data_IF_705046757625
#
_entry.id   IF_705046757625
#
_cell.length_a   1.000
_cell.length_b   1.000
_cell.length_c   1.000
_cell.angle_alpha   90.00
_cell.angle_beta   90.00
_cell.angle_gamma   90.00
#
_symmetry.space_group_name_H-M   'P 1'
#
loop_
_entity.id
_entity.type
_entity.pdbx_description
1 polymer ?
#
# COMPACT_ATOMS: atom_id res chain seq x y z
N UNK A 1 7.15 13.03 -17.89
CA UNK A 1 8.25 12.24 -18.62
C UNK A 1 9.21 12.42 -17.79
N UNK A 2 9.46 11.19 -17.04
CA UNK A 2 10.79 11.05 -16.33
C UNK A 2 11.80 10.22 -16.96
N UNK A 3 12.44 11.55 -17.55
CA UNK A 3 13.53 10.92 -18.89
C UNK A 3 14.62 10.50 -17.92
N UNK A 4 15.67 9.76 -18.23
CA UNK A 4 16.68 9.29 -17.27
C UNK A 4 17.02 8.10 -15.90
N UNK A 5 15.77 7.55 -15.96
CA UNK A 5 15.71 6.40 -14.64
C UNK A 5 15.78 5.16 -15.38
N UNK A 6 16.65 4.32 -15.18
CA UNK A 6 16.86 2.98 -15.30
C UNK A 6 15.75 1.91 -15.12
N UNK A 7 14.61 1.99 -16.26
CA UNK A 7 13.64 1.15 -15.36
C UNK A 7 13.80 -0.25 -15.97
N UNK A 8 13.62 -1.00 -14.25
CA UNK A 8 14.24 -1.76 -14.45
C UNK A 8 13.36 -3.04 -14.96
N UNK A 9 14.34 -4.06 -16.56
CA UNK A 9 13.92 -4.92 -17.48
C UNK A 9 12.75 -6.30 -16.34
N UNK A 10 11.77 -6.58 -16.92
CA UNK A 10 11.46 -8.11 -16.47
C UNK A 10 12.41 -9.05 -16.25
N UNK A 11 12.69 -9.54 -14.84
CA UNK A 11 13.34 -10.70 -14.51
C UNK A 11 14.40 -9.98 -13.33
N UNK A 12 14.61 -8.63 -12.73
CA UNK A 12 15.48 -7.29 -12.36
C UNK A 12 14.55 -7.11 -10.98
N UNK A 13 13.69 -7.51 -10.87
CA UNK A 13 12.67 -7.63 -9.74
C UNK A 13 12.69 -8.89 -9.09
N UNK A 14 12.68 -9.18 -7.36
CA UNK A 14 11.93 -10.25 -6.81
C UNK A 14 10.65 -10.72 -7.53
N UNK A 15 9.69 -9.76 -7.81
CA UNK A 15 8.45 -10.10 -8.03
C UNK A 15 8.12 -10.71 -9.59
N UNK A 16 9.08 -10.61 -10.17
CA UNK A 16 9.46 -10.90 -11.56
C UNK A 16 9.48 -12.73 -11.65
N UNK A 17 11.02 -12.84 -10.15
CA UNK A 17 10.87 -14.35 -10.29
C UNK A 17 9.33 -15.30 -9.60
N UNK A 18 8.98 -14.29 -8.61
CA UNK A 18 7.72 -15.11 -7.93
C UNK A 18 6.84 -14.85 -9.29
N UNK A 19 6.79 -14.07 -10.09
CA UNK A 19 5.25 -14.60 -11.34
C UNK A 19 6.28 -15.95 -11.96
N UNK A 20 7.50 -15.87 -12.52
CA UNK A 20 7.76 -17.46 -13.67
C UNK A 20 7.58 -18.10 -12.43
N UNK A 21 7.58 -18.45 -11.43
CA UNK A 21 7.42 -19.19 -10.13
C UNK A 21 6.27 -20.08 -10.63
N UNK A 22 5.23 -19.05 -9.92
CA UNK A 22 3.76 -19.04 -10.25
C UNK A 22 2.63 -19.10 -10.68
N UNK A 23 3.02 -18.58 -12.01
CA UNK A 23 2.42 -18.32 -13.03
C UNK A 23 1.30 -19.45 -13.53
N UNK A 24 0.10 -19.60 -13.88
CA UNK A 24 -0.71 -20.58 -14.29
C UNK A 24 -1.03 -20.40 -15.76
N UNK A 25 -0.14 -20.92 -16.89
CA UNK A 25 -0.57 -20.73 -18.02
C UNK A 25 -2.18 -21.38 -18.76
N UNK A 26 -2.47 -22.63 -17.65
CA UNK A 26 -3.91 -23.38 -18.26
C UNK A 26 -5.24 -22.50 -17.71
N UNK A 27 -5.15 -21.34 -16.71
CA UNK A 27 -6.22 -20.66 -15.89
C UNK A 27 -6.83 -20.02 -16.68
N UNK A 28 -7.95 -20.43 -16.64
CA UNK A 28 -9.58 -19.73 -17.30
C UNK A 28 -9.40 -17.84 -17.07
N UNK A 29 -8.90 -17.38 -16.28
CA UNK A 29 -8.83 -16.42 -15.65
C UNK A 29 -8.20 -15.06 -16.27
N UNK A 30 -8.66 -14.18 -16.26
CA UNK A 30 -8.19 -12.65 -16.98
C UNK A 30 -6.78 -12.98 -16.15
N UNK A 31 -5.87 -12.10 -17.34
CA UNK A 31 -4.08 -11.83 -16.59
C UNK A 31 -4.55 -10.98 -15.08
N UNK A 32 -5.00 -10.19 -15.15
CA UNK A 32 -5.18 -8.44 -14.35
C UNK A 32 -5.96 -9.47 -12.75
N UNK A 33 -6.57 -10.65 -13.15
CA UNK A 33 -7.22 -11.37 -11.99
C UNK A 33 -6.04 -12.40 -11.89
N UNK A 34 -5.33 -13.12 -12.04
CA UNK A 34 -4.03 -13.77 -11.87
C UNK A 34 -3.09 -12.92 -11.65
N UNK A 35 -2.97 -11.46 -11.84
CA UNK A 35 -1.77 -10.67 -11.65
C UNK A 35 -2.55 -10.37 -9.93
N UNK A 36 -3.69 -10.36 -9.71
CA UNK A 36 -4.12 -9.73 -8.05
C UNK A 36 -3.79 -11.10 -7.07
N UNK A 37 -3.90 -12.40 -8.17
CA UNK A 37 -4.07 -13.29 -6.70
C UNK A 37 -2.39 -13.95 -6.52
N UNK A 38 -1.30 -13.49 -7.44
CA UNK A 38 0.28 -13.30 -7.06
C UNK A 38 0.41 -12.60 -6.20
N UNK A 39 -0.23 -11.13 -6.42
CA UNK A 39 0.01 -10.14 -5.23
C UNK A 39 -0.46 -10.89 -4.08
N UNK A 40 -1.99 -11.21 -3.93
CA UNK A 40 -2.27 -11.74 -2.52
C UNK A 40 -1.37 -12.30 -1.98
N UNK A 41 -0.77 -13.57 -2.84
CA UNK A 41 -0.07 -14.44 -2.65
C UNK A 41 1.52 -13.81 -1.69
N UNK A 42 2.38 -13.33 -2.17
CA UNK A 42 3.53 -12.37 -2.18
C UNK A 42 3.04 -11.95 -1.03
N UNK A 43 2.04 -10.80 -0.79
CA UNK A 43 1.69 -10.17 0.51
C UNK A 43 2.06 -11.37 1.77
N UNK A 44 1.06 -12.27 1.34
CA UNK A 44 0.92 -13.23 2.53
C UNK A 44 2.03 -14.07 2.71
N UNK A 45 3.21 -14.11 1.91
CA UNK A 45 4.29 -14.59 2.18
C UNK A 45 5.04 -14.12 3.38
N UNK A 46 4.57 -12.69 3.36
CA UNK A 46 5.66 -11.86 4.46
C UNK A 46 7.04 -11.60 4.27
N UNK A 47 7.70 -11.12 5.44
CA UNK A 47 9.13 -10.51 4.69
C UNK A 47 10.55 -11.69 4.48
N UNK A 48 10.42 -12.70 5.47
CA UNK A 48 10.96 -14.27 4.94
C UNK A 48 10.60 -14.87 4.03
N UNK A 49 9.50 -15.36 3.85
CA UNK A 49 8.75 -15.52 2.38
C UNK A 49 9.15 -15.44 1.16
N UNK A 50 9.53 -13.85 1.12
CA UNK A 50 9.88 -13.29 -0.34
C UNK A 50 11.23 -13.44 -0.51
N UNK A 51 12.49 -13.75 1.19
CA UNK A 51 13.73 -13.92 0.63
C UNK A 51 14.17 -14.43 -0.59
N UNK A 52 13.46 -15.79 -0.80
CA UNK A 52 14.56 -16.65 -1.48
C UNK A 52 14.41 -16.22 -2.93
N UNK A 53 13.05 -15.34 -3.26
CA UNK A 53 12.78 -14.64 -4.53
C UNK A 53 14.49 -13.67 -4.36
N UNK A 54 13.95 -12.73 -3.36
CA UNK A 54 15.19 -11.51 -3.29
C UNK A 54 16.75 -11.95 -3.67
N UNK A 55 17.30 -12.76 -2.91
CA UNK A 55 18.44 -13.53 -2.82
C UNK A 55 18.69 -14.27 -4.02
N UNK A 56 17.64 -14.91 -5.01
CA UNK A 56 18.21 -15.47 -6.19
C UNK A 56 18.23 -14.24 -7.26
N UNK A 57 17.44 -13.05 -6.92
CA UNK A 57 17.56 -12.03 -8.19
C UNK A 57 19.19 -11.47 -7.64
N UNK A 58 19.56 -11.64 -6.34
CA UNK A 58 20.81 -10.84 -5.78
C UNK A 58 21.83 -11.66 -6.89
N UNK A 59 22.20 -12.67 -6.77
CA UNK A 59 22.75 -13.97 -7.13
C UNK A 59 22.99 -14.10 -8.19
N UNK A 60 21.76 -14.26 -9.47
CA UNK A 60 21.88 -13.91 -10.85
C UNK A 60 20.54 -13.11 -10.97
N UNK A 61 20.65 -11.90 -10.86
CA UNK A 61 19.48 -10.82 -11.94
C UNK A 61 19.42 -11.31 -13.00
N UNK A 62 19.68 -11.87 -13.77
CA UNK A 62 19.24 -12.53 -15.51
C UNK A 62 18.30 -13.76 -15.50
N UNK A 63 17.36 -13.78 -16.21
CA UNK A 63 16.93 -15.18 -16.24
C UNK A 63 16.99 -15.40 -17.88
N UNK A 64 18.04 -16.58 -17.71
CA UNK A 64 18.37 -17.20 -18.84
C UNK A 64 16.77 -17.85 -20.20
N UNK A 65 15.84 -17.76 -19.28
CA UNK A 65 14.82 -18.43 -20.02
C UNK A 65 13.57 -18.43 -19.53
N UNK A 66 13.21 -17.96 -20.00
CA UNK A 66 11.16 -17.26 -19.21
C UNK A 66 10.70 -18.78 -19.83
N UNK A 67 9.57 -19.12 -19.27
CA UNK A 67 8.78 -20.39 -19.65
C UNK A 67 7.53 -19.71 -20.42
N UNK A 68 7.33 -20.50 -21.71
CA UNK A 68 6.19 -19.86 -22.69
C UNK A 68 4.93 -19.56 -21.93
N UNK A 69 4.34 -18.98 -22.39
CA UNK A 69 3.00 -18.02 -21.44
C UNK A 69 3.07 -17.31 -20.40
N UNK A 70 4.43 -17.10 -19.84
CA UNK A 70 4.32 -16.31 -18.81
C UNK A 70 4.43 -15.34 -19.39
N UNK A 71 3.63 -13.72 -18.99
CA UNK A 71 3.17 -12.22 -19.02
C UNK A 71 4.46 -11.54 -18.31
N UNK A 72 4.85 -10.65 -18.91
CA UNK A 72 6.33 -9.67 -18.85
C UNK A 72 6.25 -8.55 -18.71
N UNK A 73 4.89 -8.56 -18.93
CA UNK A 73 4.18 -6.95 -18.78
C UNK A 73 3.10 -6.61 -17.75
N UNK A 74 2.96 -7.48 -16.68
CA UNK A 74 2.51 -7.63 -15.74
C UNK A 74 2.43 -6.43 -15.06
N UNK A 75 3.38 -5.84 -14.72
CA UNK A 75 4.14 -3.88 -14.48
C UNK A 75 3.97 -3.44 -15.41
N UNK A 76 3.58 -2.55 -15.84
CA UNK A 76 3.60 -0.88 -16.55
C UNK A 76 5.34 -0.55 -16.14
N UNK A 77 5.23 0.26 -17.19
CA UNK A 77 7.06 1.03 -17.04
C UNK A 77 6.73 2.01 -15.84
N UNK A 78 5.66 2.50 -15.66
CA UNK A 78 5.47 3.68 -14.43
C UNK A 78 5.24 2.68 -13.10
N UNK A 79 4.72 1.58 -12.79
CA UNK A 79 4.70 0.44 -11.76
C UNK A 79 6.23 -0.43 -11.63
N UNK A 80 7.22 -0.38 -12.78
CA UNK A 80 8.48 -0.74 -12.43
C UNK A 80 9.34 0.54 -11.94
N UNK A 81 9.34 1.65 -12.88
CA UNK A 81 9.79 2.78 -12.14
C UNK A 81 9.47 2.73 -10.34
N UNK A 82 8.18 2.88 -10.30
CA UNK A 82 7.73 3.04 -8.92
C UNK A 82 8.61 1.91 -7.59
N UNK A 83 8.98 1.00 -8.31
CA UNK A 83 9.27 -0.03 -7.67
C UNK A 83 10.88 -0.16 -7.35
N UNK A 84 11.67 0.91 -7.78
CA UNK A 84 13.07 1.46 -7.62
C UNK A 84 12.73 2.48 -6.58
N UNK A 85 11.76 2.96 -5.96
CA UNK A 85 11.28 3.90 -4.90
C UNK A 85 11.34 3.38 -4.08
N UNK A 86 11.91 3.93 -2.72
CA UNK A 86 11.67 3.30 -0.85
C UNK A 86 10.27 4.24 -0.92
N UNK A 87 9.53 3.72 -0.63
CA UNK A 87 8.24 4.93 0.11
C UNK A 87 7.92 3.62 1.15
N UNK A 88 7.69 4.09 1.97
CA UNK A 88 6.79 3.06 3.14
C UNK A 88 5.47 4.01 3.35
N UNK A 89 5.12 4.97 2.59
CA UNK A 89 3.81 5.81 2.85
C UNK A 89 2.95 5.32 1.64
N UNK A 90 2.10 5.02 1.86
CA UNK A 90 0.66 5.38 0.44
C UNK A 90 -0.62 6.16 1.01
N UNK A 91 -1.22 6.87 -0.12
CA UNK A 91 -2.37 7.81 0.07
C UNK A 91 -3.74 7.10 -0.95
N UNK A 92 -4.44 5.97 -0.52
CA UNK A 92 -5.26 5.63 -1.23
C UNK A 92 -6.92 6.06 -0.69
N UNK A 93 -7.55 6.41 -1.97
CA UNK A 93 -8.89 7.05 -1.92
C UNK A 93 -9.77 5.85 -2.28
N UNK A 94 -10.50 5.61 -1.30
CA UNK A 94 -11.61 4.66 -1.59
C UNK A 94 -13.37 5.11 -2.09
N UNK A 95 -13.41 6.27 -1.28
CA UNK A 95 -14.86 6.83 -1.71
C UNK A 95 -15.11 7.42 -3.17
N UNK A 96 -15.74 7.49 -3.65
CA UNK A 96 -16.12 7.88 -5.22
C UNK A 96 -17.53 8.18 -5.53
N UNK A 97 -18.22 8.06 -3.98
CA UNK A 97 -19.64 8.49 -4.30
C UNK A 97 -20.72 6.76 -4.44
N UNK A 98 -21.66 7.37 -5.00
CA UNK A 98 -22.59 5.90 -5.60
C UNK A 98 -22.18 6.06 -6.80
N UNK A 99 -22.14 4.84 -7.54
CA UNK A 99 -21.75 4.43 -8.47
C UNK A 99 -23.10 4.88 -9.85
N UNK A 100 -24.25 4.63 -9.20
CA UNK A 100 -25.36 4.72 -10.22
C UNK A 100 -25.94 6.35 -9.82
N UNK A 101 -25.26 7.01 -9.05
CA UNK A 101 -25.90 8.51 -9.03
C UNK A 101 -24.66 9.32 -9.32
N UNK A 102 -24.79 10.27 -10.32
CA UNK A 102 -23.63 11.20 -11.08
C UNK A 102 -23.33 12.63 -10.11
N UNK A 103 -24.40 12.85 -9.17
CA UNK A 103 -24.26 14.31 -8.32
C UNK A 103 -23.50 13.65 -7.31
N UNK A 104 -23.26 12.62 -6.75
CA UNK A 104 -23.11 11.68 -5.82
C UNK A 104 -21.38 11.72 -6.25
N UNK A 105 -21.43 11.19 -7.49
CA UNK A 105 -19.69 11.13 -7.78
C UNK A 105 -19.27 12.79 -7.64
N UNK A 106 -19.52 13.02 -8.46
CA UNK A 106 -19.35 14.70 -8.56
C UNK A 106 -19.42 15.46 -7.03
N UNK A 107 -19.99 15.05 -6.34
CA UNK A 107 -20.17 15.89 -4.50
C UNK A 107 -18.61 15.10 -4.12
N UNK A 108 -18.38 13.61 -4.41
CA UNK A 108 -17.38 13.09 -3.46
C UNK A 108 -15.88 13.60 -4.13
N UNK A 109 -15.88 13.78 -5.57
CA UNK A 109 -14.77 14.46 -6.49
C UNK A 109 -14.16 15.55 -6.08
N UNK A 110 -15.33 16.35 -5.88
CA UNK A 110 -15.29 17.47 -5.03
C UNK A 110 -15.16 17.49 -3.59
N UNK A 111 -15.23 16.79 -2.59
CA UNK A 111 -15.10 17.01 -1.40
C UNK A 111 -13.38 15.95 -1.17
N UNK A 112 -12.88 14.92 -1.98
CA UNK A 112 -11.69 14.46 -2.20
C UNK A 112 -10.65 15.70 -2.81
N UNK A 113 -10.89 16.37 -3.70
CA UNK A 113 -10.28 17.37 -4.16
C UNK A 113 -10.15 18.49 -2.79
N UNK A 114 -11.01 19.04 -2.22
CA UNK A 114 -10.39 19.43 -0.97
C UNK A 114 -9.95 19.12 0.20
N UNK A 115 -10.08 17.41 0.59
CA UNK A 115 -9.25 17.19 1.29
C UNK A 115 -7.63 17.08 0.95
N UNK A 116 -7.39 16.95 -0.24
CA UNK A 116 -6.16 16.46 -1.46
C UNK A 116 -5.64 17.70 -1.09
N UNK A 117 -5.99 19.15 -1.36
CA UNK A 117 -5.08 20.23 -0.90
C UNK A 117 -4.91 20.22 0.39
N UNK A 118 -6.48 20.56 1.27
CA UNK A 118 -4.93 20.27 2.98
C UNK A 118 -4.72 19.47 3.16
N UNK A 119 -4.74 18.27 2.87
CA UNK A 119 -3.29 17.34 3.58
C UNK A 119 -2.01 17.51 2.45
N UNK A 120 -2.08 17.27 1.41
CA UNK A 120 -1.33 17.13 0.49
C UNK A 120 -0.18 18.28 -0.02
N UNK A 121 -1.16 19.12 -0.54
CA UNK A 121 -0.46 20.63 -0.43
C UNK A 121 -0.59 21.73 0.71
N UNK A 122 -0.69 21.35 1.93
CA UNK A 122 -0.76 22.29 2.85
C UNK A 122 -1.83 23.28 2.97
N UNK A 123 -2.78 23.50 1.91
CA UNK A 123 -3.85 24.66 1.99
C UNK A 123 -2.92 25.70 0.41
N UNK A 124 -1.75 24.62 -0.01
CA UNK A 124 -1.25 25.96 -0.75
C UNK A 124 -1.18 25.25 -2.08
N UNK A 125 -1.39 26.13 -3.03
CA UNK A 125 -1.63 25.58 -4.54
C UNK A 125 -0.01 25.32 -5.20
N UNK A 126 0.42 24.44 -5.87
CA UNK A 126 1.46 24.22 -6.61
C UNK A 126 2.48 23.62 -5.23
N UNK A 127 2.15 23.32 -4.33
CA UNK A 127 2.51 22.86 -3.14
C UNK A 127 2.95 21.25 -2.80
N UNK A 128 3.37 20.50 -2.50
CA UNK A 128 3.60 19.24 -2.49
C UNK A 128 4.17 18.58 -1.47
N UNK A 129 3.79 18.21 -0.45
CA UNK A 129 4.00 17.39 1.03
C UNK A 129 5.02 16.21 0.58
N UNK A 130 6.29 16.12 0.42
CA UNK A 130 7.32 15.02 -0.25
C UNK A 130 7.28 14.03 0.69
N UNK A 131 6.87 13.75 2.43
CA UNK A 131 6.66 12.69 3.24
C UNK A 131 5.35 11.43 2.38
N UNK A 132 4.49 12.23 1.30
CA UNK A 132 3.51 11.90 0.88
C UNK A 132 4.05 11.33 -0.73
N UNK A 133 4.32 10.41 -1.27
CA UNK A 133 4.91 11.15 -2.84
C UNK A 133 3.70 11.19 -3.70
N UNK A 134 4.01 11.77 -4.78
CA UNK A 134 2.79 11.67 -5.82
C UNK A 134 2.92 10.15 -6.28
N UNK A 135 3.85 9.74 -6.61
CA UNK A 135 3.86 8.47 -7.34
C UNK A 135 3.19 7.66 -6.09
N UNK A 136 2.93 7.53 -4.96
CA UNK A 136 1.99 6.76 -4.26
C UNK A 136 0.52 6.69 -3.51
N UNK A 137 0.10 7.76 -4.42
CA UNK A 137 -1.45 8.06 -4.49
C UNK A 137 -2.17 7.51 -5.37
N UNK A 138 -3.16 6.58 -5.06
CA UNK A 138 -3.69 5.76 -5.30
C UNK A 138 -5.40 6.30 -5.46
N UNK A 139 -5.97 6.87 -6.32
CA UNK A 139 -7.16 7.47 -6.75
C UNK A 139 -7.92 6.92 -7.59
N UNK A 140 -7.31 6.09 -8.75
CA UNK A 140 -8.37 5.37 -10.02
C UNK A 140 -9.34 4.98 -9.38
N UNK A 141 -10.76 5.33 -10.10
CA UNK A 141 -11.65 5.11 -9.95
C UNK A 141 -12.12 3.05 -9.97
N UNK A 142 -11.68 3.20 -11.40
CA UNK A 142 -11.93 1.75 -11.83
C UNK A 142 -10.94 0.27 -11.19
N UNK A 143 -10.55 0.73 -11.05
CA UNK A 143 -9.80 -0.32 -10.00
C UNK A 143 -9.87 -0.57 -8.54
N UNK A 144 -10.03 0.99 -7.86
CA UNK A 144 -10.42 0.53 -6.56
C UNK A 144 -11.66 0.01 -6.08
N UNK A 145 -12.47 0.98 -7.14
CA UNK A 145 -13.85 0.12 -6.82
C UNK A 145 -14.04 -1.31 -6.58
N UNK A 146 -13.79 -1.56 -8.00
CA UNK A 146 -13.70 -3.00 -8.19
C UNK A 146 -13.43 -4.07 -6.82
N UNK A 147 -12.58 -3.76 -6.31
CA UNK A 147 -12.04 -4.57 -4.96
C UNK A 147 -12.59 -4.14 -3.95
N UNK A 148 -12.39 -2.64 -3.10
CA UNK A 148 -13.43 -2.58 -2.07
C UNK A 148 -14.51 -2.89 -1.58
N UNK A 149 -14.86 -3.41 -3.25
CA UNK A 149 -16.66 -4.31 -2.93
C UNK A 149 -16.69 -5.61 -2.65
N UNK A 150 -15.56 -6.37 -2.92
CA UNK A 150 -15.40 -7.61 -2.90
C UNK A 150 -15.56 -7.64 -1.22
N UNK A 151 -14.71 -7.36 -0.58
CA UNK A 151 -14.15 -7.74 0.77
C UNK A 151 -15.18 -7.05 1.95
N UNK A 152 -15.54 -6.28 1.49
CA UNK A 152 -16.57 -5.41 2.56
C UNK A 152 -16.02 -4.47 3.23
N UNK A 153 -14.88 -4.83 3.39
CA UNK A 153 -13.41 -3.42 3.67
C UNK A 153 -13.74 -2.22 3.51
N UNK A 154 -15.39 -1.69 2.92
CA UNK A 154 -15.50 0.03 2.76
C UNK A 154 -17.32 -0.61 2.92
N UNK A 155 -18.14 0.00 4.07
CA UNK A 155 -18.93 0.03 4.52
C UNK A 155 -19.70 1.82 4.47
N UNK A 156 -20.44 2.15 3.58
CA UNK A 156 -21.39 2.99 2.74
C UNK A 156 -19.98 4.43 2.80
N UNK A 157 -19.66 3.69 2.32
CA UNK A 157 -18.05 4.69 1.74
C UNK A 157 -17.43 4.66 2.81
N UNK A 158 -17.20 4.20 4.08
CA UNK A 158 -16.34 4.23 5.17
C UNK A 158 -15.31 3.10 5.41
N UNK A 159 -14.00 3.50 5.51
CA UNK A 159 -13.16 1.97 4.97
C UNK A 159 -13.68 1.50 6.93
N UNK A 160 -13.82 0.27 6.69
CA UNK A 160 -14.26 -0.82 8.23
C UNK A 160 -12.77 -1.92 7.91
N UNK A 161 -12.12 -1.56 8.27
CA UNK A 161 -10.79 -2.30 8.24
C UNK A 161 -10.90 -2.90 9.52
N UNK A 162 -10.12 -4.39 9.74
CA UNK A 162 -10.05 -5.52 10.91
C UNK A 162 -8.46 -5.04 11.05
N UNK A 163 -7.94 -5.37 12.30
CA UNK A 163 -6.67 -6.09 12.72
C UNK A 163 -6.69 -7.52 12.25
N UNK A 164 -5.10 -7.61 11.60
CA UNK A 164 -5.33 -8.58 10.91
C UNK A 164 -5.96 -8.87 9.20
N UNK A 165 -6.20 -8.43 8.91
CA UNK A 165 -6.81 -8.44 7.69
C UNK A 165 -5.90 -7.53 6.65
N UNK A 166 -6.13 -8.13 5.47
CA UNK A 166 -5.34 -7.41 4.46
C UNK A 166 -6.43 -6.48 3.29
N UNK A 167 -6.82 -5.61 3.53
CA UNK A 167 -7.68 -4.73 2.42
C UNK A 167 -7.58 -4.98 0.91
N UNK A 168 -8.43 -5.41 0.41
CA UNK A 168 -8.12 -5.40 -0.91
C UNK A 168 -8.20 -4.22 -1.32
N UNK A 169 -8.07 -2.87 -1.18
CA UNK A 169 -7.37 -2.08 -1.71
C UNK A 169 -6.27 -1.62 -1.52
N UNK A 170 -5.85 -1.99 -0.69
CA UNK A 170 -4.35 -2.05 -0.68
C UNK A 170 -3.80 -3.13 -1.46
N UNK A 171 -4.40 -4.32 -1.33
CA UNK A 171 -3.91 -5.33 -2.77
C UNK A 171 -3.88 -4.71 -4.12
N UNK A 172 -4.75 -3.95 -4.40
CA UNK A 172 -4.87 -3.24 -5.51
C UNK A 172 -3.99 -2.12 -5.28
N UNK A 173 -3.85 -1.25 -5.02
CA UNK A 173 -2.44 -0.29 -4.55
C UNK A 173 -1.02 -1.12 -4.95
N UNK A 174 -0.72 -2.36 -3.90
CA UNK A 174 0.31 -3.09 -4.62
C UNK A 174 0.25 -3.65 -5.92
N UNK A 175 -0.63 -3.90 -6.37
CA UNK A 175 -0.77 -4.18 -7.64
C UNK A 175 0.54 -3.39 -8.36
N UNK A 176 0.29 -2.43 -8.51
CA UNK A 176 1.41 -1.08 -9.13
C UNK A 176 3.37 -1.21 -8.28
N UNK A 177 3.03 -1.50 -6.95
CA UNK A 177 4.30 -1.62 -6.38
C UNK A 177 4.52 -2.89 -5.54
N UNK A 178 4.55 -4.06 -5.58
CA UNK A 178 4.82 -5.23 -5.14
C UNK A 178 6.00 -5.26 -4.43
N UNK A 179 6.71 -4.71 -4.27
CA UNK A 179 8.41 -4.73 -4.13
C UNK A 179 8.05 -3.96 -2.44
N UNK A 180 7.05 -2.96 -2.13
CA UNK A 180 7.49 -1.76 -1.54
C UNK A 180 7.52 -2.11 0.06
N UNK A 181 7.31 -3.71 0.55
CA UNK A 181 7.71 -3.85 1.72
C UNK A 181 8.80 -4.19 2.42
N UNK A 182 10.12 -4.92 1.41
CA UNK A 182 11.37 -5.18 1.60
C UNK A 182 12.13 -4.11 1.35
N UNK A 183 12.09 -3.60 0.55
CA UNK A 183 13.02 -3.03 -0.68
C UNK A 183 13.98 -4.02 -1.19
N UNK A 184 14.57 -3.35 -2.02
CA UNK A 184 15.66 -3.88 -2.79
C UNK A 184 17.41 -4.06 -2.40
N UNK A 185 17.50 -3.79 -1.02
CA UNK A 185 19.44 -4.44 -0.39
C UNK A 185 19.52 -6.00 0.19
N UNK A 186 20.15 -5.91 -0.04
CA UNK A 186 20.94 -7.27 0.69
C UNK A 186 21.47 -7.46 1.83
N UNK A 187 20.74 -6.57 2.91
CA UNK A 187 20.67 -6.70 3.97
C UNK A 187 21.29 -7.59 4.92
N UNK A 188 21.30 -7.82 5.82
CA UNK A 188 22.02 -9.20 6.69
C UNK A 188 20.95 -10.15 7.14
N UNK A 189 19.85 -9.61 7.08
CA UNK A 189 18.24 -9.98 7.97
C UNK A 189 18.39 -10.68 7.12
N UNK A 190 18.81 -11.05 5.68
CA UNK A 190 18.14 -11.69 4.44
C UNK A 190 18.42 -13.14 4.34
N UNK A 191 19.91 -12.82 5.14
CA UNK A 191 20.76 -14.42 5.60
C UNK A 191 20.73 -14.76 6.81
N UNK A 192 19.86 -14.61 7.56
CA UNK A 192 19.45 -15.08 8.71
C UNK A 192 19.31 -16.73 8.62
N UNK A 193 19.55 -17.30 9.62
CA UNK A 193 19.42 -18.86 9.55
C UNK A 193 17.83 -19.06 10.71
N UNK A 194 17.25 -20.49 9.89
CA UNK A 194 15.94 -20.24 10.38
C UNK A 194 15.36 -20.06 11.90
N UNK A 195 16.87 -20.15 12.89
CA UNK A 195 16.39 -20.00 14.01
C UNK A 195 16.61 -18.39 14.57
N UNK A 196 17.41 -17.84 13.68
CA UNK A 196 16.91 -16.32 14.07
C UNK A 196 15.87 -15.78 13.47
N UNK A 197 15.52 -16.36 12.26
CA UNK A 197 14.26 -15.90 11.43
C UNK A 197 13.02 -16.03 12.99
N UNK A 198 12.87 -16.72 12.56
CA UNK A 198 11.54 -17.46 14.18
C UNK A 198 11.43 -16.06 15.42
N UNK A 199 12.70 -16.13 15.92
CA UNK A 199 13.35 -15.34 16.83
C UNK A 199 12.62 -13.61 16.44
N UNK A 200 12.83 -13.09 15.18
CA UNK A 200 12.36 -11.83 14.87
C UNK A 200 11.16 -11.64 14.12
N UNK A 201 10.65 -12.64 13.96
CA UNK A 201 9.33 -12.84 13.34
C UNK A 201 8.40 -12.29 14.30
N UNK A 202 8.62 -12.49 15.70
CA UNK A 202 7.44 -11.92 16.65
C UNK A 202 7.47 -10.84 16.89
N UNK A 203 8.72 -10.33 16.32
CA UNK A 203 8.95 -8.57 16.24
C UNK A 203 8.07 -8.25 15.29
N UNK A 204 8.63 -8.85 14.26
CA UNK A 204 8.32 -8.30 12.80
C UNK A 204 6.49 -8.30 12.73
N UNK A 205 5.92 -9.22 12.72
CA UNK A 205 4.34 -9.57 12.96
C UNK A 205 4.13 -8.07 13.33
N UNK A 206 4.43 -7.78 14.46
CA UNK A 206 4.11 -6.41 15.19
C UNK A 206 4.85 -5.36 14.69
N UNK A 207 5.84 -5.29 14.46
CA UNK A 207 6.16 -3.94 13.58
C UNK A 207 5.45 -3.28 12.39
N UNK A 208 5.41 -2.07 12.54
CA UNK A 208 4.80 -1.16 11.21
C UNK A 208 6.18 -1.36 9.95
N UNK A 209 5.69 -2.03 8.80
CA UNK A 209 6.34 -2.06 7.81
C UNK A 209 5.76 -0.43 6.60
N UNK A 210 4.34 0.16 6.61
CA UNK A 210 3.88 0.64 5.94
C UNK A 210 2.77 1.59 6.36
N UNK A 211 2.86 2.51 6.47
CA UNK A 211 2.02 3.98 6.65
C UNK A 211 1.11 3.53 5.30
N UNK A 212 -0.68 3.78 5.93
CA UNK A 212 -1.37 3.92 5.07
C UNK A 212 -2.71 5.29 5.19
N UNK A 213 -2.53 6.27 4.50
CA UNK A 213 -3.77 7.15 4.58
C UNK A 213 -4.93 6.83 3.72
N UNK A 214 -6.04 6.44 4.32
CA UNK A 214 -6.90 6.37 3.25
C UNK A 214 -8.05 7.61 3.40
N UNK A 215 -8.38 8.01 1.93
CA UNK A 215 -9.30 9.13 1.91
C UNK A 215 -10.42 8.31 1.58
N UNK A 216 -11.29 7.76 2.65
CA UNK A 216 -12.84 7.41 2.74
C UNK A 216 -13.77 8.40 2.63
N UNK A 217 -14.96 8.15 2.74
CA UNK A 217 -16.11 8.97 2.85
C UNK A 217 -15.53 9.99 4.14
N UNK A 218 -15.12 9.38 5.62
CA UNK A 218 -15.26 10.34 6.98
C UNK A 218 -14.38 11.26 6.02
N UNK A 219 -13.01 11.21 5.68
CA UNK A 219 -12.53 11.56 5.62
C UNK A 219 -12.65 12.96 4.55
N UNK A 220 -13.23 12.66 3.11
CA UNK A 220 -13.32 13.33 2.47
C UNK A 220 -14.78 14.56 2.95
N UNK A 221 -15.92 13.84 3.70
CA UNK A 221 -16.87 14.78 3.84
C UNK A 221 -16.54 15.46 5.65
N UNK A 222 -15.92 15.34 6.32
CA UNK A 222 -15.96 15.42 7.57
C UNK A 222 -14.29 15.94 7.81
N UNK A 223 -13.27 15.43 7.09
CA UNK A 223 -12.08 16.12 7.63
C UNK A 223 -11.37 14.78 7.95
N UNK A 224 -11.70 13.77 8.93
CA UNK A 224 -11.26 12.64 9.42
C UNK A 224 -10.30 11.44 8.56
N UNK A 225 -9.17 11.78 8.57
CA UNK A 225 -8.59 11.09 7.38
C UNK A 225 -7.94 9.83 8.56
N UNK A 226 -8.38 8.76 7.86
CA UNK A 226 -7.62 7.24 8.47
C UNK A 226 -6.11 6.92 8.23
N UNK A 227 -5.60 6.48 9.05
CA UNK A 227 -3.94 6.23 8.95
C UNK A 227 -3.99 5.20 9.77
N UNK A 228 -3.41 4.13 8.68
CA UNK A 228 -3.32 2.73 8.99
C UNK A 228 -1.84 2.23 9.21
N UNK A 229 -1.54 1.69 10.22
CA UNK A 229 -0.30 0.84 10.46
C UNK A 229 -0.44 -0.31 9.98
N UNK A 230 0.79 -1.05 8.70
CA UNK A 230 0.73 -2.48 8.47
C UNK A 230 1.79 -2.94 8.27
N UNK A 231 1.94 -4.35 8.98
CA UNK A 231 3.04 -5.26 9.02
C UNK A 231 3.69 -5.56 8.10
N UNK A 232 4.72 -5.91 7.47
CA UNK A 232 5.50 -6.75 6.78
C UNK A 232 4.89 -8.12 5.80
N UNK A 233 3.06 -8.62 6.37
CA UNK A 233 2.27 -9.28 5.74
C UNK A 233 1.01 -8.28 5.06
N UNK A 234 1.13 -7.28 4.85
CA UNK A 234 0.20 -6.30 4.49
C UNK A 234 -0.98 -6.59 5.78
N UNK A 235 -0.49 -7.11 6.42
CA UNK A 235 -2.32 -7.09 7.53
C UNK A 235 -2.13 -5.96 8.36
N UNK A 236 -3.28 -5.25 8.75
CA UNK A 236 -3.47 -3.67 9.81
C UNK A 236 -3.10 -4.13 10.92
N UNK A 237 -2.41 -3.54 11.88
CA UNK A 237 -2.12 -3.51 12.84
C UNK A 237 -2.89 -3.18 14.04
N UNK A 238 -3.44 -3.79 14.85
CA UNK A 238 -4.56 -3.37 15.96
C UNK A 238 -4.95 -1.61 15.78
N UNK A 239 -4.07 -0.77 15.85
CA UNK A 239 -4.85 0.25 15.89
C UNK A 239 -4.70 1.29 14.61
N UNK A 240 -6.12 1.80 14.58
CA UNK A 240 -6.48 3.14 13.61
C UNK A 240 -6.83 3.80 14.25
N UNK A 241 -6.03 4.95 13.14
CA UNK A 241 -6.13 6.08 14.07
C UNK A 241 -6.72 6.95 12.61
N UNK A 242 -7.60 8.20 13.60
CA UNK A 242 -8.12 8.92 12.85
C UNK A 242 -7.70 10.59 13.25
N UNK A 243 -7.14 11.27 11.93
CA UNK A 243 -6.47 12.51 12.16
C UNK A 243 -7.10 13.72 12.00
N UNK A 244 -7.03 14.72 12.23
CA UNK A 244 -7.67 16.09 11.23
C UNK A 244 -6.89 15.96 9.92
N UNK A 245 -7.32 16.76 9.12
CA UNK A 245 -6.73 16.69 7.84
C UNK A 245 -5.65 17.65 7.80
N UNK A 246 -5.27 19.31 8.43
CA UNK A 246 -4.40 19.75 8.88
C UNK A 246 -3.50 19.12 9.46
N UNK A 247 -3.97 17.67 10.20
CA UNK A 247 -2.39 17.23 10.50
C UNK A 247 -2.27 15.99 9.77
N UNK A 248 -2.98 15.35 9.21
CA UNK A 248 -2.58 14.13 9.17
C UNK A 248 -1.41 14.41 7.91
N UNK A 249 -0.88 14.87 7.63
CA UNK A 249 0.38 15.50 7.08
C UNK A 249 1.75 15.22 7.70
N UNK A 250 1.53 15.78 9.26
CA UNK A 250 2.83 14.99 10.22
C UNK A 250 3.06 13.98 10.74
N UNK A 251 1.96 13.13 10.84
CA UNK A 251 1.56 11.56 10.82
C UNK A 251 2.89 11.21 9.69
N UNK A 252 3.01 11.77 8.35
CA UNK A 252 4.19 11.11 7.44
C UNK A 252 5.02 11.67 7.48
N UNK A 253 5.31 13.07 8.24
CA UNK A 253 6.95 13.08 8.49
C UNK A 253 6.93 12.85 10.02
N UNK A 254 6.86 12.21 10.63
CA UNK A 254 7.01 11.62 12.05
C UNK A 254 7.02 10.09 11.51
N UNK A 255 6.63 9.39 10.95
CA UNK A 255 7.02 8.22 10.43
C UNK A 255 8.28 8.04 9.16
N UNK A 256 8.41 8.96 9.07
CA UNK A 256 9.98 8.91 7.76
C UNK A 256 11.42 9.33 8.84
N UNK A 257 10.70 9.83 9.93
CA UNK A 257 11.63 10.75 11.11
C UNK A 257 11.60 8.93 11.89
N UNK A 258 10.78 8.06 12.02
CA UNK A 258 10.96 6.89 12.80
C UNK A 258 10.32 6.78 13.67
N UNK A 259 8.99 7.19 13.90
CA UNK A 259 7.62 7.10 14.73
C UNK A 259 6.72 6.29 14.33
N UNK A 260 6.87 4.84 14.76
CA UNK A 260 5.98 4.59 13.80
C UNK A 260 4.27 4.54 14.68
N UNK A 261 3.37 4.18 13.98
CA UNK A 261 1.97 5.02 14.52
C UNK A 261 1.64 4.24 16.22
N UNK A 262 2.14 3.13 16.52
CA UNK A 262 1.97 2.49 17.45
C UNK A 262 2.45 3.72 18.82
N UNK A 263 3.31 4.31 18.65
CA UNK A 263 3.71 5.57 19.81
C UNK A 263 2.69 6.61 19.95
N UNK A 264 1.68 6.54 19.17
CA UNK A 264 0.32 7.50 19.63
C UNK A 264 -0.87 6.68 20.51
N UNK A 265 -0.42 5.93 20.65
CA UNK A 265 -1.84 5.02 21.58
C UNK A 265 -1.24 4.33 22.91
N UNK A 266 -1.99 4.40 24.08
CA UNK A 266 -1.77 4.08 25.22
C UNK A 266 -1.61 2.50 25.17
N UNK A 267 -2.32 1.79 24.53
CA UNK A 267 -2.49 0.21 24.73
C UNK A 267 -2.02 -0.33 23.15
N UNK A 268 -1.01 -0.96 23.47
CA UNK A 268 -0.88 -1.77 21.94
C UNK A 268 -1.34 -2.53 21.08
N UNK A 269 -2.49 -3.20 21.61
CA UNK A 269 -3.10 -4.60 21.32
C UNK A 269 -4.54 -3.93 21.47
N UNK A 270 -4.93 -3.20 21.46
CA UNK A 270 -6.83 -2.56 21.75
C UNK A 270 -7.16 -2.86 19.76
N UNK A 271 -8.28 -3.40 19.58
CA UNK A 271 -9.18 -3.35 18.26
C UNK A 271 -10.20 -1.89 18.30
N UNK A 272 -9.16 -1.13 18.11
CA UNK A 272 -9.69 0.72 18.92
C UNK A 272 -9.91 1.48 17.50
N UNK A 273 -10.58 2.67 17.08
CA UNK A 273 -10.11 3.10 16.30
C UNK A 273 -9.95 4.97 17.29
N UNK A 274 -8.98 5.70 16.97
CA UNK A 274 -9.04 6.83 18.12
C UNK A 274 -8.96 8.06 16.86
N UNK A 275 -9.09 9.07 17.77
CA UNK A 275 -9.34 9.85 17.30
C UNK A 275 -8.57 11.33 17.92
N UNK A 276 -7.55 11.78 17.04
CA UNK A 276 -6.21 12.35 17.56
C UNK A 276 -6.99 13.62 17.53
N UNK A 277 -7.71 14.25 18.50
CA UNK A 277 -8.32 15.62 18.78
C UNK A 277 -9.52 15.77 19.25
N UNK A 278 -10.02 16.47 19.66
CA UNK A 278 -11.41 17.20 19.73
C UNK A 278 -11.64 18.37 18.21
N UNK A 279 -13.11 18.38 18.49
CA UNK A 279 -13.36 19.46 17.20
C UNK A 279 -13.63 18.41 16.12
N UNK A 280 -14.35 19.44 15.16
CA UNK A 280 -13.92 19.22 13.34
C UNK A 280 -12.86 18.51 13.14
N UNK A 281 -13.64 17.31 11.57
CA UNK A 281 -11.93 16.66 11.62
C UNK A 281 -10.71 17.75 10.69
N UNK A 282 -11.52 18.69 10.05
CA UNK A 282 -10.92 19.98 9.11
C UNK A 282 -9.14 20.63 9.98
N UNK A 283 -9.48 21.57 11.13
CA UNK A 283 -9.12 22.13 11.75
C UNK A 283 -8.09 21.47 13.22
#
# INVERSE_FOLDING_TARGET
MREGLDIPEFGYLPFDHFIIANWDTASPLPQNEQKRILVEKWIALGKYGRNDYALTTFADPVIDVIPAGVPQDLLSEDDRALSSMLSTTLWIRTWFGDPADKKSQEAADMAYARLRKQVLQQGLEDYHVSCIPEEFIFDDRGELTADAQRDRDVIAGVAADRPGSVPGYLVAALMHCPELFDGMSDDDWRHFTEEERAEELTESDRAQNLLIFVADRKACEEGWVLVLAVNHRGEILPFRVRERAKEAAQIAVNWQEGQPLSEMADEEDEDVELYLGEGDGWD
#
